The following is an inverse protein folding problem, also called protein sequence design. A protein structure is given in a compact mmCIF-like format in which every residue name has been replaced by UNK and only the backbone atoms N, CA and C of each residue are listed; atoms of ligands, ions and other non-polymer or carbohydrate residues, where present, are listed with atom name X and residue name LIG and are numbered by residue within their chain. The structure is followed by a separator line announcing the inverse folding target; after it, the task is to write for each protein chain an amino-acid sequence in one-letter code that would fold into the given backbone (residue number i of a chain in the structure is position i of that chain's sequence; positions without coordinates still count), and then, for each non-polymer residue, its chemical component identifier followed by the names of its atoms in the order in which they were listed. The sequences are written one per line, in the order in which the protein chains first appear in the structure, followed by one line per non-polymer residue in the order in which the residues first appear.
data_IF_369041224932
#
_entry.id   IF_369041224932
#
_cell.length_a   1.000
_cell.length_b   1.000
_cell.length_c   1.000
_cell.angle_alpha   90.00
_cell.angle_beta   90.00
_cell.angle_gamma   90.00
#
_symmetry.space_group_name_H-M   'P 1'
#
loop_
_entity.id
_entity.type
_entity.pdbx_description
1 polymer ?
#
# COMPACT_ATOMS: atom_id res chain seq x y z
N UNK A 1 1.73 28.92 7.86
CA UNK A 1 2.88 27.74 7.90
C UNK A 1 1.96 26.43 7.30
N UNK A 2 2.41 25.82 6.34
CA UNK A 2 1.54 24.73 5.36
C UNK A 2 2.03 23.63 6.73
N UNK A 3 1.61 22.76 7.39
CA UNK A 3 1.71 21.08 7.36
C UNK A 3 1.56 20.29 6.17
N UNK A 4 2.90 20.61 5.31
CA UNK A 4 2.48 19.52 4.17
C UNK A 4 3.22 18.17 5.09
N UNK A 5 2.08 17.52 4.71
CA UNK A 5 2.29 16.15 4.71
C UNK A 5 3.15 15.31 5.46
N UNK A 6 3.60 15.24 6.69
CA UNK A 6 3.63 14.06 7.39
C UNK A 6 2.56 12.90 7.54
N UNK A 7 2.08 12.85 6.32
CA UNK A 7 0.83 11.94 6.18
C UNK A 7 1.56 10.55 5.57
N UNK A 8 0.96 9.25 5.89
CA UNK A 8 1.41 8.05 5.19
C UNK A 8 1.42 8.14 3.64
N UNK A 9 3.07 8.08 3.02
CA UNK A 9 3.77 8.48 1.69
C UNK A 9 3.16 6.97 1.19
N UNK A 10 2.34 7.12 0.24
CA UNK A 10 2.07 5.97 -0.69
C UNK A 10 2.56 4.95 -1.48
N UNK A 11 4.29 5.83 -1.44
CA UNK A 11 4.82 5.33 -2.43
C UNK A 11 5.68 4.01 -1.22
N UNK A 12 5.75 4.68 -0.03
CA UNK A 12 6.11 4.22 1.40
C UNK A 12 5.48 3.08 1.16
N UNK A 13 3.87 2.82 1.30
CA UNK A 13 3.39 1.70 1.50
C UNK A 13 3.08 0.71 0.47
N UNK A 14 3.67 1.08 -0.66
CA UNK A 14 3.49 0.25 -1.83
C UNK A 14 4.79 -0.31 -1.73
N UNK A 15 5.68 0.02 -1.51
CA UNK A 15 7.19 -0.46 -1.13
C UNK A 15 7.18 -1.27 0.37
N UNK A 16 6.13 -1.06 0.92
CA UNK A 16 6.69 -1.95 1.95
C UNK A 16 5.32 -3.85 1.57
N UNK A 17 4.53 -3.17 0.48
CA UNK A 17 3.89 -5.05 0.17
C UNK A 17 5.00 -5.53 -0.84
N UNK A 18 5.53 -4.84 -1.34
CA UNK A 18 7.10 -5.59 -2.13
C UNK A 18 8.04 -6.02 -1.28
N UNK A 19 8.38 -5.55 -0.10
CA UNK A 19 8.95 -6.06 0.56
C UNK A 19 8.68 -7.45 1.70
N UNK A 20 6.98 -7.13 1.22
CA UNK A 20 6.44 -8.63 2.40
C UNK A 20 7.06 -9.58 1.43
N UNK A 21 6.19 -9.27 -0.33
CA UNK A 21 6.11 -10.23 -0.97
C UNK A 21 7.71 -10.73 -1.44
N UNK A 22 8.61 -10.15 -1.76
CA UNK A 22 10.30 -10.73 -1.69
C UNK A 22 10.15 -11.49 -0.22
N UNK A 23 10.20 -11.16 1.07
CA UNK A 23 10.29 -11.56 2.28
C UNK A 23 9.43 -12.85 2.07
N UNK A 24 8.31 -13.10 1.61
CA UNK A 24 7.32 -14.53 1.48
C UNK A 24 7.97 -15.51 0.56
N UNK A 25 8.39 -14.74 -0.60
CA UNK A 25 9.19 -15.50 -1.38
C UNK A 25 10.50 -16.45 -1.11
N UNK A 26 11.16 -15.34 -0.36
CA UNK A 26 12.21 -16.05 -0.02
C UNK A 26 12.36 -16.85 0.93
N UNK A 27 11.58 -17.33 1.86
CA UNK A 27 10.61 -18.00 3.09
C UNK A 27 10.31 -18.66 2.47
N UNK A 28 9.49 -18.90 1.44
CA UNK A 28 9.04 -19.71 0.53
C UNK A 28 10.53 -20.71 0.38
N UNK A 29 11.00 -20.24 -0.86
CA UNK A 29 12.23 -20.89 -2.00
C UNK A 29 13.33 -21.29 -1.02
N UNK A 30 13.94 -20.42 0.25
CA UNK A 30 15.33 -20.78 0.55
C UNK A 30 15.11 -21.99 1.42
N UNK A 31 16.22 -22.96 1.51
CA UNK A 31 16.67 -24.24 2.26
C UNK A 31 17.43 -23.61 2.99
N UNK A 32 17.45 -24.56 3.95
CA UNK A 32 18.98 -24.79 4.69
C UNK A 32 19.78 -25.21 4.30
N UNK A 33 21.16 -25.72 5.14
CA UNK A 33 22.06 -26.42 4.47
C UNK A 33 22.15 -27.94 3.98
N UNK A 34 20.49 -28.40 5.34
CA UNK A 34 20.28 -29.33 4.99
C UNK A 34 19.11 -29.56 3.92
N UNK A 35 19.33 -28.76 3.37
CA UNK A 35 18.05 -28.91 2.38
C UNK A 35 16.10 -28.91 2.64
N UNK A 36 16.25 -28.73 3.95
CA UNK A 36 14.97 -28.08 4.70
C UNK A 36 14.11 -26.80 4.06
N UNK A 37 13.03 -26.39 4.25
CA UNK A 37 11.83 -25.23 4.56
C UNK A 37 13.06 -23.94 5.26
N UNK A 38 12.92 -23.43 5.30
CA UNK A 38 13.68 -22.61 6.78
C UNK A 38 12.30 -21.84 7.20
N UNK A 39 10.92 -21.94 6.74
CA UNK A 39 9.72 -22.51 7.52
C UNK A 39 8.94 -23.43 7.68
N UNK A 40 8.76 -24.04 8.30
CA UNK A 40 7.86 -25.76 8.51
C UNK A 40 6.15 -24.83 8.62
N UNK A 41 6.13 -23.59 8.01
CA UNK A 41 4.81 -23.69 7.88
C UNK A 41 4.15 -24.09 6.73
N UNK A 42 4.83 -24.16 5.52
CA UNK A 42 4.67 -25.21 4.13
C UNK A 42 5.14 -26.75 5.15
N UNK A 43 4.64 -27.45 5.84
CA UNK A 43 4.92 -28.72 6.58
C UNK A 43 4.58 -29.65 5.54
N UNK A 44 5.64 -30.41 5.21
CA UNK A 44 5.31 -31.43 3.90
C UNK A 44 4.86 -32.59 4.72
N UNK A 45 3.80 -32.49 5.23
CA UNK A 45 2.75 -34.01 5.43
C UNK A 45 2.18 -33.82 4.58
N UNK A 46 1.16 -35.09 5.02
CA UNK A 46 -0.13 -35.55 3.65
C UNK A 46 -1.00 -34.62 3.27
N UNK A 47 -1.22 -33.68 4.35
CA UNK A 47 -2.01 -32.17 4.14
C UNK A 47 -0.65 -30.95 3.72
N UNK A 48 -0.63 -30.25 2.61
CA UNK A 48 0.27 -28.71 2.25
C UNK A 48 -0.77 -28.21 3.41
N UNK A 49 0.40 -27.47 4.28
CA UNK A 49 -0.42 -25.99 5.06
C UNK A 49 -0.17 -24.61 4.39
N UNK A 50 -1.66 -24.74 3.73
CA UNK A 50 -1.14 -23.22 2.83
C UNK A 50 -1.76 -21.68 3.56
N UNK A 51 -1.75 -22.06 5.25
CA UNK A 51 -2.48 -21.38 5.86
C UNK A 51 -0.99 -19.61 6.00
N UNK A 52 0.40 -19.72 5.67
CA UNK A 52 1.07 -18.91 5.38
C UNK A 52 1.13 -18.06 4.16
N UNK A 53 0.86 -18.51 2.99
CA UNK A 53 0.55 -18.11 1.90
C UNK A 53 -0.63 -17.27 1.90
N UNK A 54 -1.39 -17.83 2.26
CA UNK A 54 -2.76 -16.98 2.69
C UNK A 54 -2.46 -15.83 3.64
N UNK A 55 -1.98 -15.92 4.44
CA UNK A 55 -2.19 -14.89 5.57
C UNK A 55 -0.99 -13.26 5.09
N UNK A 56 0.22 -14.10 4.20
CA UNK A 56 1.16 -13.19 3.81
C UNK A 56 0.42 -12.68 2.65
N UNK A 57 -0.84 -13.09 1.96
CA UNK A 57 -1.11 -12.44 0.37
C UNK A 57 -2.36 -11.55 1.20
N UNK A 58 -3.05 -11.67 2.53
CA UNK A 58 -3.73 -10.73 2.99
C UNK A 58 -2.93 -9.57 3.54
N UNK A 59 -1.89 -9.55 4.05
CA UNK A 59 -0.90 -8.17 4.00
C UNK A 59 -0.73 -7.30 3.21
N UNK A 60 0.30 -8.68 1.98
CA UNK A 60 0.53 -7.58 1.03
C UNK A 60 -1.07 -6.73 0.26
N UNK A 61 -2.39 -7.39 0.08
CA UNK A 61 -2.73 -7.15 -0.37
C UNK A 61 -3.62 -5.90 0.42
N UNK A 62 -3.91 -5.88 1.46
CA UNK A 62 -4.25 -4.98 2.54
C UNK A 62 -3.18 -3.41 2.18
N UNK A 63 -1.66 -3.32 2.39
CA UNK A 63 -0.41 -2.81 1.65
C UNK A 63 -0.94 -2.29 0.30
N UNK A 64 -1.45 -2.87 -0.81
CA UNK A 64 -1.13 -2.78 -1.97
C UNK A 64 -2.70 -1.29 -1.47
N UNK A 65 -3.95 -2.12 -1.47
CA UNK A 65 -5.00 -1.39 -0.96
C UNK A 65 -5.08 -0.02 -0.68
N UNK A 66 -3.89 -0.02 0.94
CA UNK A 66 -3.93 1.47 1.61
C UNK A 66 -3.27 2.46 0.57
N UNK A 67 -1.71 1.78 -0.12
CA UNK A 67 -1.09 2.72 -0.94
C UNK A 67 -2.07 3.15 -2.58
N UNK A 68 -3.31 2.49 -2.91
CA UNK A 68 -4.21 3.37 -3.68
C UNK A 68 -5.35 4.35 -3.10
N UNK A 69 -5.43 3.73 -2.03
CA UNK A 69 -6.69 5.01 -1.41
C UNK A 69 -5.87 6.60 -1.28
N UNK A 70 -4.59 6.04 -0.06
CA UNK A 70 -4.22 7.67 -0.20
C UNK A 70 -3.48 7.83 -1.33
N UNK A 71 -3.09 7.68 -2.05
CA UNK A 71 -2.85 7.88 -4.07
C UNK A 71 -4.20 8.92 -4.28
N UNK A 72 -5.24 8.19 -4.47
CA UNK A 72 -6.41 8.89 -4.52
C UNK A 72 -6.77 10.45 -3.79
N UNK A 73 -6.59 9.95 -2.39
CA UNK A 73 -6.80 11.09 -1.45
C UNK A 73 -6.44 11.93 -1.86
N UNK A 74 -4.76 11.88 -2.18
CA UNK A 74 -4.02 13.26 -2.44
C UNK A 74 -4.52 13.53 -3.55
N UNK A 75 -4.82 12.57 -4.56
CA UNK A 75 -5.04 13.45 -6.11
C UNK A 75 -6.34 14.42 -5.78
N UNK A 76 -7.49 13.74 -4.78
CA UNK A 76 -8.39 14.09 -4.96
C UNK A 76 -8.41 15.88 -3.66
N UNK A 77 -7.59 16.09 -3.27
CA UNK A 77 -7.17 16.98 -2.42
C UNK A 77 -6.59 18.10 -3.42
N UNK A 78 -5.99 17.84 -3.89
CA UNK A 78 -4.50 18.17 -5.08
C UNK A 78 -5.96 19.07 -5.99
N UNK A 79 -6.95 18.48 -6.41
CA UNK A 79 -7.93 19.05 -7.72
C UNK A 79 -8.72 19.93 -6.90
N UNK A 80 -9.43 19.09 -5.73
CA UNK A 80 -10.02 20.29 -4.87
C UNK A 80 -9.38 21.72 -4.06
N UNK A 81 -8.59 21.22 -4.04
CA UNK A 81 -7.47 22.52 -3.84
C UNK A 81 -7.34 23.53 -5.25
N UNK A 82 -7.06 23.11 -6.18
CA UNK A 82 -6.64 23.75 -7.47
C UNK A 82 -8.32 24.36 -7.43
N UNK A 83 -9.32 23.47 -7.58
CA UNK A 83 -10.94 24.18 -8.24
C UNK A 83 -11.16 25.23 -6.66
N UNK A 84 -11.03 25.01 -5.66
CA UNK A 84 -11.29 25.76 -4.68
C UNK A 84 -10.67 27.24 -5.30
N UNK A 85 -8.96 27.49 -5.49
CA UNK A 85 -7.87 28.35 -5.67
C UNK A 85 -8.58 29.39 -6.96
N UNK A 86 -9.02 28.15 -8.36
CA UNK A 86 -9.11 28.76 -9.28
C UNK A 86 -11.05 29.43 -9.41
N UNK A 87 -11.64 28.40 -8.76
CA UNK A 87 -13.37 29.06 -8.64
C UNK A 87 -13.61 30.21 -7.61
N UNK A 88 -12.48 30.17 -6.64
CA UNK A 88 -12.61 31.33 -6.15
C UNK A 88 -12.68 32.86 -6.53
N UNK A 89 -11.72 32.66 -7.47
CA UNK A 89 -10.95 34.04 -8.77
C UNK A 89 -12.30 34.17 -9.58
N UNK A 90 -13.16 33.18 -9.80
CA UNK A 90 -14.31 33.48 -10.47
C UNK A 90 -15.78 34.26 -9.65
N UNK A 91 -15.40 34.14 -8.92
CA UNK A 91 -16.85 34.47 -8.18
C UNK A 91 -16.33 36.26 -7.40
N UNK A 92 -15.16 36.78 -7.31
CA UNK A 92 -14.89 38.12 -7.89
C UNK A 92 -15.39 38.77 -8.53
N UNK A 93 -15.73 38.17 -9.52
CA UNK A 93 -16.66 38.84 -10.60
C UNK A 93 -18.14 38.65 -11.10
N UNK A 94 -18.85 38.24 -9.77
CA UNK A 94 -20.14 38.87 -10.32
C UNK A 94 -20.91 39.77 -9.76
N UNK A 95 -20.91 40.55 -11.13
CA UNK A 95 -22.03 41.97 -10.78
C UNK A 95 -23.22 41.63 -9.58
N UNK A 96 -23.51 42.35 -9.02
CA UNK A 96 -24.28 42.02 -7.99
C UNK A 96 -24.99 43.41 -8.40
N UNK A 97 -26.06 42.88 -9.22
CA UNK A 97 -27.47 43.67 -9.37
C UNK A 97 -28.25 43.35 -8.45
#
# INVERSE_FOLDING_TARGET
MFYLSDGLDAQRIYNAARNVEIAAWLLASRRDPAGNPLLLANEIADVRNVSFEREFGKVIGRLDLLAEMLDEKYRRAGIGYAQNLLGAQFLQFLPVR
#
